data_IF_265473166120
#
_entry.id   IF_265473166120
#
_cell.length_a   1.000
_cell.length_b   1.000
_cell.length_c   1.000
_cell.angle_alpha   90.00
_cell.angle_beta   90.00
_cell.angle_gamma   90.00
#
_symmetry.space_group_name_H-M   'P 1'
#
loop_
_entity.id
_entity.type
_entity.pdbx_description
1 polymer ?
#
# COMPACT_ATOMS: atom_id res chain seq x y z
N UNK A 1 -4.06 -0.38 -17.95
CA UNK A 1 -5.31 -0.50 -18.03
C UNK A 1 -6.47 0.95 -18.91
N UNK A 2 -7.12 0.30 -19.54
CA UNK A 2 -7.70 1.01 -20.73
C UNK A 2 -9.37 1.10 -20.16
N UNK A 3 -9.83 2.17 -19.85
CA UNK A 3 -11.28 2.30 -20.09
C UNK A 3 -11.92 2.33 -21.37
N UNK A 4 -13.05 1.98 -21.96
CA UNK A 4 -13.73 1.91 -23.21
C UNK A 4 -14.88 1.75 -23.46
N UNK A 5 -15.51 2.89 -23.68
CA UNK A 5 -17.05 3.34 -23.94
C UNK A 5 -17.52 2.44 -25.21
N UNK A 6 -18.62 1.36 -25.64
CA UNK A 6 -18.42 0.88 -26.33
C UNK A 6 -19.18 1.54 -27.28
N UNK A 7 -19.25 1.83 -28.71
CA UNK A 7 -19.66 2.21 -29.89
C UNK A 7 -20.72 1.63 -30.23
N UNK A 8 -21.83 1.82 -29.44
CA UNK A 8 -23.06 1.34 -29.53
C UNK A 8 -24.19 2.75 -30.09
N UNK A 9 -24.99 2.71 -30.62
CA UNK A 9 -25.66 3.54 -31.32
C UNK A 9 -26.51 4.69 -30.08
N UNK A 10 -27.11 4.03 -28.90
CA UNK A 10 -27.12 4.71 -27.85
C UNK A 10 -26.00 5.64 -26.98
N UNK A 11 -24.79 4.98 -26.82
CA UNK A 11 -23.63 5.94 -25.93
C UNK A 11 -23.18 6.42 -27.01
N UNK A 12 -23.05 6.69 -28.51
CA UNK A 12 -22.86 7.41 -29.38
C UNK A 12 -24.07 8.24 -29.30
N UNK A 13 -25.24 8.34 -29.26
CA UNK A 13 -25.97 9.34 -29.06
C UNK A 13 -26.09 10.21 -27.27
N UNK A 14 -25.85 9.59 -26.33
CA UNK A 14 -25.61 9.51 -25.44
C UNK A 14 -23.86 11.01 -25.01
N UNK A 15 -23.16 10.44 -25.89
CA UNK A 15 -22.04 11.44 -26.37
C UNK A 15 -21.83 12.22 -26.88
N UNK A 16 -23.43 12.65 -28.27
CA UNK A 16 -23.12 13.35 -28.62
C UNK A 16 -24.13 14.34 -28.07
N UNK A 17 -25.02 14.02 -27.32
CA UNK A 17 -26.28 14.99 -26.08
C UNK A 17 -25.15 15.77 -25.12
N UNK A 18 -24.32 15.36 -24.64
CA UNK A 18 -23.63 15.86 -23.40
C UNK A 18 -22.86 17.57 -24.59
N UNK A 19 -22.97 17.52 -25.60
CA UNK A 19 -22.64 18.75 -26.77
C UNK A 19 -23.59 19.36 -27.15
N UNK A 20 -24.69 19.47 -26.50
CA UNK A 20 -26.02 19.97 -26.60
C UNK A 20 -26.27 21.44 -26.84
N UNK A 21 -26.89 22.18 -27.77
CA UNK A 21 -27.06 23.69 -27.06
C UNK A 21 -28.08 23.91 -26.29
N UNK A 22 -28.74 23.06 -25.49
CA UNK A 22 -29.52 23.35 -24.36
C UNK A 22 -28.94 22.89 -23.55
N UNK A 23 -28.82 23.73 -22.05
CA UNK A 23 -28.07 23.20 -20.89
C UNK A 23 -28.42 22.13 -19.80
N UNK A 24 -30.13 22.08 -19.90
CA UNK A 24 -30.57 20.93 -19.12
C UNK A 24 -30.14 19.38 -19.68
N UNK A 25 -30.19 19.15 -21.09
CA UNK A 25 -30.20 18.06 -21.99
C UNK A 25 -28.55 17.93 -21.93
N UNK A 26 -27.61 18.80 -22.33
CA UNK A 26 -26.03 18.66 -21.64
C UNK A 26 -25.88 18.30 -20.21
N UNK A 27 -26.41 18.73 -19.30
CA UNK A 27 -26.41 18.03 -17.71
C UNK A 27 -26.58 16.53 -18.03
N UNK A 28 -27.63 16.80 -17.98
CA UNK A 28 -28.09 15.26 -17.98
C UNK A 28 -27.23 14.29 -18.19
N UNK A 29 -27.20 14.77 -19.29
CA UNK A 29 -26.33 13.71 -20.47
C UNK A 29 -25.01 13.18 -20.08
N UNK A 30 -24.73 14.46 -19.12
CA UNK A 30 -22.72 14.32 -18.55
C UNK A 30 -23.02 13.70 -17.16
N UNK A 31 -24.18 14.03 -16.23
CA UNK A 31 -24.77 12.84 -15.38
C UNK A 31 -24.92 11.57 -15.76
N UNK A 32 -25.34 11.47 -16.41
CA UNK A 32 -25.70 9.79 -17.19
C UNK A 32 -24.37 8.76 -17.09
N UNK A 33 -23.32 9.99 -17.97
CA UNK A 33 -21.88 9.25 -18.54
C UNK A 33 -21.41 9.28 -16.80
N UNK A 34 -21.35 10.04 -16.05
CA UNK A 34 -20.69 10.21 -14.81
C UNK A 34 -21.48 8.73 -13.88
N UNK A 35 -22.44 8.83 -13.81
CA UNK A 35 -22.89 7.50 -13.20
C UNK A 35 -22.21 5.99 -14.31
N UNK A 36 -22.38 5.88 -14.91
CA UNK A 36 -22.03 5.10 -15.64
C UNK A 36 -20.60 4.48 -15.42
N UNK A 37 -19.46 5.55 -16.00
CA UNK A 37 -17.95 5.38 -15.55
C UNK A 37 -17.36 5.51 -14.20
N UNK A 38 -18.50 5.73 -12.95
CA UNK A 38 -18.19 5.97 -11.83
C UNK A 38 -17.67 4.67 -11.45
N UNK A 39 -18.25 3.35 -11.23
CA UNK A 39 -18.17 1.83 -11.22
C UNK A 39 -16.94 1.53 -11.99
N UNK A 40 -17.12 1.92 -13.01
CA UNK A 40 -15.88 1.01 -14.08
C UNK A 40 -14.63 1.73 -13.68
N UNK A 41 -14.50 3.08 -13.10
CA UNK A 41 -13.28 3.59 -12.76
C UNK A 41 -12.69 3.04 -11.47
N UNK A 42 -13.50 2.92 -10.66
CA UNK A 42 -13.27 1.96 -8.89
C UNK A 42 -13.28 0.71 -9.22
N UNK A 43 -13.82 -0.03 -10.16
CA UNK A 43 -13.01 -1.44 -10.27
C UNK A 43 -11.85 -1.68 -10.98
N UNK A 44 -11.54 -0.53 -11.40
CA UNK A 44 -9.59 -0.55 -12.51
C UNK A 44 -8.78 -0.11 -11.21
N UNK A 45 -9.33 0.73 -10.43
CA UNK A 45 -8.48 1.41 -9.08
C UNK A 45 -8.53 0.14 -8.57
N UNK A 46 -9.46 -0.85 -7.73
CA UNK A 46 -9.42 -1.85 -7.03
C UNK A 46 -8.68 -2.82 -7.27
N UNK A 47 -8.30 -2.92 -8.26
CA UNK A 47 -7.84 -4.25 -8.97
C UNK A 47 -6.33 -4.28 -9.66
N UNK A 48 -5.99 -3.11 -9.40
CA UNK A 48 -4.58 -2.54 -9.61
C UNK A 48 -3.64 -3.10 -9.26
N UNK A 49 -2.43 -3.70 -9.45
CA UNK A 49 -1.42 -4.33 -8.61
C UNK A 49 -0.54 -3.12 -8.22
N UNK A 50 -0.99 -2.34 -6.56
CA UNK A 50 -0.06 -1.36 -6.41
C UNK A 50 -0.07 -1.78 -4.63
N UNK A 51 1.17 -1.15 -4.37
CA UNK A 51 0.98 -0.85 -2.48
C UNK A 51 -0.18 -0.83 -2.19
N UNK A 52 -1.33 0.35 -2.75
CA UNK A 52 -2.33 0.32 -2.18
C UNK A 52 -3.05 -1.09 -1.76
N UNK A 53 -3.05 -2.26 -2.57
CA UNK A 53 -3.40 -3.54 -2.40
C UNK A 53 -3.13 -4.07 -1.20
N UNK A 54 -2.14 -4.07 -0.54
CA UNK A 54 -1.43 -4.06 0.46
C UNK A 54 -2.18 -4.07 1.65
N UNK A 55 -3.26 -2.76 1.59
CA UNK A 55 -4.09 -2.12 3.15
C UNK A 55 -5.78 -3.57 3.06
N UNK A 56 -5.97 -3.36 3.75
CA UNK A 56 -7.18 -4.29 3.87
C UNK A 56 -8.47 -2.72 4.34
N UNK A 57 -9.25 -3.28 3.35
CA UNK A 57 -10.16 -1.88 3.39
C UNK A 57 -11.63 -1.96 4.07
N UNK A 58 -11.80 -0.91 5.08
CA UNK A 58 -13.17 -0.82 5.67
C UNK A 58 -13.89 0.19 5.16
N UNK A 59 -14.94 -0.27 5.11
CA UNK A 59 -16.26 1.46 4.57
C UNK A 59 -17.21 1.54 5.75
N UNK A 60 -16.93 2.63 5.55
CA UNK A 60 -17.86 3.90 6.45
C UNK A 60 -18.87 4.46 5.65
N UNK A 61 -20.02 5.11 6.46
CA UNK A 61 -21.00 5.97 5.62
C UNK A 61 -20.32 6.90 5.82
N UNK A 62 -21.11 8.23 4.82
CA UNK A 62 -20.32 9.63 5.07
C UNK A 62 -21.06 10.05 5.76
N UNK A 63 -21.85 10.36 6.76
CA UNK A 63 -22.55 10.04 8.22
C UNK A 63 -22.04 9.90 9.07
N UNK A 64 -20.91 8.53 8.87
CA UNK A 64 -20.53 8.01 10.37
C UNK A 64 -19.39 8.39 10.77
N UNK A 65 -18.87 8.57 11.81
CA UNK A 65 -17.84 8.72 12.50
C UNK A 65 -16.56 8.09 12.16
N UNK A 66 -15.60 7.48 11.85
CA UNK A 66 -14.57 6.19 11.32
C UNK A 66 -14.20 6.20 12.76
N UNK A 67 -14.18 4.93 13.05
CA UNK A 67 -13.38 4.21 14.12
C UNK A 67 -13.02 3.44 14.40
N UNK A 68 -11.87 2.80 14.89
CA UNK A 68 -11.58 1.28 14.97
C UNK A 68 -11.67 0.74 16.52
N UNK A 69 -12.24 -0.34 16.65
CA UNK A 69 -12.07 -1.02 18.07
C UNK A 69 -10.84 -0.89 18.10
N UNK A 70 -10.54 -0.31 19.61
CA UNK A 70 -9.15 -1.03 19.81
C UNK A 70 -8.91 -2.12 20.42
N UNK A 71 -7.79 -3.30 20.62
CA UNK A 71 -8.36 -4.53 21.42
C UNK A 71 -7.85 -3.86 22.77
N UNK A 72 -9.40 -4.04 23.56
CA UNK A 72 -9.55 -3.84 24.68
C UNK A 72 -8.43 -4.65 25.98
N UNK A 73 -8.10 -5.60 25.50
CA UNK A 73 -7.26 -6.62 26.25
C UNK A 73 -5.32 -6.59 25.84
N UNK A 74 -5.67 -5.25 24.99
CA UNK A 74 -3.90 -5.48 24.54
C UNK A 74 -3.08 -4.76 25.96
N UNK A 75 -1.91 -5.78 26.37
CA UNK A 75 -0.96 -5.84 27.12
C UNK A 75 -1.56 -6.34 28.41
N UNK A 76 -1.92 -7.01 29.03
CA UNK A 76 -3.18 -7.28 30.09
C UNK A 76 -2.18 -8.75 30.48
N UNK A 77 -1.85 -8.86 31.64
CA UNK A 77 -0.95 -9.79 31.99
C UNK A 77 -1.40 -10.67 32.74
N UNK A 78 -2.92 -10.48 33.36
CA UNK A 78 -2.96 -11.17 34.60
C UNK A 78 -4.07 -12.15 34.27
N UNK A 79 -4.06 -13.21 34.88
CA UNK A 79 -5.31 -13.95 35.01
C UNK A 79 -6.62 -13.98 36.00
N UNK A 80 -7.94 -13.57 35.24
CA UNK A 80 -8.83 -12.81 35.88
C UNK A 80 -8.76 -11.19 35.65
N UNK A 81 -8.78 -10.53 34.47
CA UNK A 81 -8.47 -9.18 34.29
C UNK A 81 -9.84 -8.37 34.29
N UNK A 82 -10.66 -8.99 34.27
CA UNK A 82 -12.64 -8.24 33.98
C UNK A 82 -12.81 -8.25 35.34
N UNK A 83 -12.37 -7.16 36.30
CA UNK A 83 -13.05 -7.24 37.42
C UNK A 83 -14.14 -6.19 37.47
N UNK A 84 -15.11 -5.61 36.79
CA UNK A 84 -16.15 -4.65 37.01
C UNK A 84 -17.04 -4.60 36.88
N UNK A 85 -17.85 -5.09 37.97
CA UNK A 85 -19.30 -5.59 37.71
C UNK A 85 -20.29 -3.83 38.56
N UNK A 86 -20.89 -4.09 37.26
CA UNK A 86 -21.90 -3.06 37.19
C UNK A 86 -23.88 -3.89 37.50
N UNK A 87 -24.61 -2.60 37.49
CA UNK A 87 -25.72 -3.44 37.23
C UNK A 87 -26.58 -2.09 36.56
N UNK A 88 -27.11 -2.42 35.22
CA UNK A 88 -27.84 -1.33 34.91
C UNK A 88 -29.08 -0.95 35.14
N UNK A 89 -29.96 -1.87 36.03
CA UNK A 89 -31.27 -1.66 36.64
C UNK A 89 -31.37 -2.27 38.20
N UNK A 90 -32.25 -0.96 38.71
CA UNK A 90 -32.38 -1.42 39.85
C UNK A 90 -32.84 -2.75 40.15
N UNK A 91 -31.76 -3.41 41.62
CA UNK A 91 -32.61 -4.46 41.49
C UNK A 91 -32.11 -6.09 41.15
N UNK A 92 -31.33 -5.65 40.06
CA UNK A 92 -30.76 -6.85 39.10
C UNK A 92 -29.22 -7.55 40.00
N UNK A 93 -28.85 -8.69 39.27
CA UNK A 93 -27.57 -9.15 40.12
C UNK A 93 -26.47 -8.48 39.30
N UNK A 94 -25.39 -7.95 39.88
CA UNK A 94 -24.33 -7.09 39.24
C UNK A 94 -23.60 -8.76 38.24
N UNK A 95 -23.51 -8.15 36.85
CA UNK A 95 -22.79 -9.07 36.15
C UNK A 95 -21.40 -8.12 35.32
N UNK A 96 -20.59 -8.73 35.57
CA UNK A 96 -19.37 -7.97 34.16
C UNK A 96 -19.73 -8.11 33.15
N UNK A 97 -19.97 -6.66 32.61
CA UNK A 97 -20.16 -6.06 31.01
C UNK A 97 -18.74 -5.31 30.59
N UNK A 98 -18.39 -5.63 29.53
CA UNK A 98 -17.51 -4.55 28.49
C UNK A 98 -18.14 -3.83 28.09
N UNK A 99 -18.27 -2.21 28.27
CA UNK A 99 -18.35 -1.18 27.49
C UNK A 99 -17.93 -0.48 26.87
N UNK A 100 -17.41 -1.21 25.48
CA UNK A 100 -16.67 -0.43 24.31
C UNK A 100 -15.99 0.98 24.22
N UNK A 101 -16.91 2.04 24.85
CA UNK A 101 -17.48 3.20 24.08
C UNK A 101 -15.72 3.96 24.49
N UNK A 102 -14.81 3.67 25.39
CA UNK A 102 -13.50 4.33 25.87
C UNK A 102 -11.92 3.99 24.79
N UNK A 103 -12.62 3.17 24.17
CA UNK A 103 -11.31 2.26 23.40
C UNK A 103 -11.78 2.42 22.40
N UNK A 104 -11.79 3.69 21.56
CA UNK A 104 -11.46 3.35 20.18
C UNK A 104 -11.03 4.48 19.77
N UNK A 105 -10.17 4.27 18.37
CA UNK A 105 -9.25 4.74 17.75
C UNK A 105 -9.77 5.90 16.67
N UNK A 106 -10.11 7.13 16.88
CA UNK A 106 -10.75 7.46 15.70
C UNK A 106 -9.58 8.32 15.15
N UNK A 107 -10.32 8.58 13.59
CA UNK A 107 -8.73 9.18 12.91
C UNK A 107 -10.00 9.76 11.16
N UNK A 108 -8.87 10.05 10.80
CA UNK A 108 -9.37 11.01 9.57
C UNK A 108 -9.29 11.05 8.60
N UNK A 109 -10.08 11.06 7.76
CA UNK A 109 -10.36 10.73 6.33
C UNK A 109 -9.73 11.86 5.56
N UNK A 110 -9.46 12.34 4.34
CA UNK A 110 -9.05 12.54 3.13
C UNK A 110 -9.76 12.41 2.16
N UNK A 111 -10.11 13.68 1.32
CA UNK A 111 -10.26 13.25 -0.08
C UNK A 111 -8.98 13.17 -1.29
N UNK A 112 -8.88 12.41 -1.99
CA UNK A 112 -8.63 12.50 -3.09
C UNK A 112 -9.55 12.81 -4.77
N UNK A 113 -8.59 13.45 -5.34
CA UNK A 113 -9.92 14.18 -6.18
C UNK A 113 -8.85 14.44 -7.80
N UNK A 114 -9.26 14.03 -8.60
CA UNK A 114 -8.95 14.56 -10.16
C UNK A 114 -9.79 15.60 -10.90
N UNK A 115 -9.39 16.67 -11.68
CA UNK A 115 -10.42 17.39 -12.23
C UNK A 115 -9.84 17.17 -13.70
N UNK A 116 -10.97 16.94 -14.89
CA UNK A 116 -10.45 17.00 -16.31
C UNK A 116 -11.69 17.32 -16.64
N UNK A 117 -10.98 18.32 -17.79
CA UNK A 117 -11.67 18.87 -18.88
C UNK A 117 -11.16 18.52 -20.30
N UNK A 118 -12.23 18.95 -21.57
CA UNK A 118 -12.07 18.61 -22.73
C UNK A 118 -12.97 19.73 -23.44
N UNK A 119 -12.76 19.94 -24.81
CA UNK A 119 -13.43 20.19 -25.80
C UNK A 119 -14.79 20.09 -26.26
N UNK A 120 -15.68 20.95 -25.87
CA UNK A 120 -17.23 20.00 -26.43
C UNK A 120 -16.85 19.90 -28.07
N UNK A 121 -16.23 19.56 -28.87
CA UNK A 121 -15.91 19.86 -30.32
C UNK A 121 -15.59 18.29 -30.41
N UNK A 122 -15.09 17.71 -29.67
CA UNK A 122 -14.81 15.93 -29.22
C UNK A 122 -15.95 15.50 -29.34
N UNK A 123 -16.47 15.62 -28.26
CA UNK A 123 -18.29 15.46 -27.87
C UNK A 123 -19.12 15.52 -28.81
N UNK A 124 -19.29 16.78 -29.49
CA UNK A 124 -19.97 16.76 -30.47
C UNK A 124 -19.46 15.81 -31.64
N UNK A 125 -18.50 15.70 -32.03
CA UNK A 125 -17.98 14.57 -33.06
C UNK A 125 -18.01 13.40 -32.71
N UNK A 126 -18.83 12.93 -31.42
CA UNK A 126 -18.96 11.41 -30.99
C UNK A 126 -17.57 10.71 -30.89
N UNK A 127 -16.34 11.50 -30.58
CA UNK A 127 -15.05 10.95 -30.25
C UNK A 127 -14.93 10.15 -29.09
N UNK A 128 -15.65 8.99 -28.86
CA UNK A 128 -15.73 7.68 -27.37
C UNK A 128 -14.00 7.99 -26.82
N UNK A 129 -13.45 7.62 -28.02
CA UNK A 129 -11.67 7.23 -27.70
C UNK A 129 -11.43 8.55 -27.12
N UNK A 130 -11.66 9.69 -27.25
CA UNK A 130 -11.06 10.98 -25.98
C UNK A 130 -12.02 10.46 -25.14
N UNK A 131 -13.06 10.69 -25.04
CA UNK A 131 -13.67 10.81 -23.88
C UNK A 131 -13.02 9.23 -23.01
N UNK A 132 -12.60 7.93 -23.42
CA UNK A 132 -12.49 7.11 -22.99
C UNK A 132 -11.10 7.52 -22.30
N UNK A 133 -10.09 8.20 -22.78
CA UNK A 133 -8.89 8.39 -22.73
C UNK A 133 -8.85 9.45 -21.65
N UNK A 134 -9.68 10.24 -21.65
CA UNK A 134 -9.91 11.24 -20.39
C UNK A 134 -10.22 10.22 -18.78
N UNK A 135 -11.00 9.79 -19.04
CA UNK A 135 -11.26 8.86 -17.91
C UNK A 135 -10.10 7.95 -17.35
N UNK A 136 -9.75 7.10 -18.40
CA UNK A 136 -8.02 6.48 -18.13
C UNK A 136 -7.25 7.17 -17.71
N UNK A 137 -7.24 8.41 -17.93
CA UNK A 137 -6.04 9.24 -17.00
C UNK A 137 -6.66 9.73 -16.08
N UNK A 138 -7.74 10.28 -15.22
CA UNK A 138 -8.06 10.41 -14.62
C UNK A 138 -8.04 9.03 -13.14
N UNK A 139 -8.30 7.86 -13.22
CA UNK A 139 -7.97 6.68 -12.46
C UNK A 139 -6.61 6.63 -12.26
N UNK A 140 -5.71 6.79 -13.51
CA UNK A 140 -4.44 6.74 -13.27
C UNK A 140 -3.80 7.69 -12.31
N UNK A 141 -4.26 9.30 -12.22
CA UNK A 141 -3.98 10.00 -11.72
C UNK A 141 -3.80 9.92 -10.07
N UNK A 142 -5.83 9.37 -9.55
CA UNK A 142 -5.87 9.11 -8.36
C UNK A 142 -5.20 8.22 -8.18
N UNK A 143 -5.02 6.74 -8.60
CA UNK A 143 -4.14 5.72 -8.48
C UNK A 143 -2.96 6.12 -8.11
N UNK A 144 -2.43 7.24 -8.74
CA UNK A 144 -0.80 7.74 -8.43
C UNK A 144 -0.84 8.07 -6.94
N UNK A 145 -1.61 8.94 -7.08
CA UNK A 145 -2.20 10.15 -5.34
C UNK A 145 -2.53 9.08 -4.34
N UNK A 146 -2.83 7.87 -4.73
CA UNK A 146 -3.42 6.44 -3.55
C UNK A 146 -2.14 5.97 -3.32
N UNK A 147 -1.36 5.42 -4.26
CA UNK A 147 -0.10 4.75 -4.47
C UNK A 147 1.34 5.49 -3.74
N UNK A 148 1.42 7.15 -3.94
CA UNK A 148 1.75 7.66 -3.33
C UNK A 148 1.89 7.83 -1.60
N UNK A 149 0.75 8.07 -1.53
CA UNK A 149 0.18 8.11 0.29
C UNK A 149 0.04 6.96 0.75
N UNK A 150 -0.36 5.56 0.24
CA UNK A 150 0.11 4.00 0.76
C UNK A 150 1.05 4.25 1.31
N UNK A 151 2.58 4.26 -0.01
CA UNK A 151 4.07 4.64 0.48
C UNK A 151 4.11 4.97 1.50
N UNK A 152 3.27 6.48 1.76
CA UNK A 152 4.24 7.50 2.76
C UNK A 152 4.15 7.09 4.50
N UNK A 153 2.73 6.28 4.63
CA UNK A 153 2.11 5.97 5.52
C UNK A 153 3.47 4.46 6.26
N UNK A 154 3.43 3.87 5.27
CA UNK A 154 3.64 2.44 5.59
C UNK A 154 5.50 2.88 5.56
N UNK A 155 6.03 3.96 4.62
CA UNK A 155 7.61 4.27 5.13
C UNK A 155 7.51 4.64 6.44
N UNK A 156 6.43 5.68 6.49
CA UNK A 156 6.58 6.25 7.96
C UNK A 156 6.53 5.36 9.47
N UNK A 157 5.59 4.23 8.97
CA UNK A 157 5.46 3.23 10.16
C UNK A 157 6.74 2.50 10.15
N UNK A 158 7.77 1.81 9.02
CA UNK A 158 8.98 1.33 9.12
C UNK A 158 9.64 2.06 10.06
N UNK A 159 10.12 3.51 9.51
CA UNK A 159 10.87 4.47 9.86
C UNK A 159 10.85 4.87 11.34
N UNK A 160 9.53 4.97 12.31
CA UNK A 160 9.42 4.85 13.40
C UNK A 160 9.36 3.76 14.59
N UNK A 161 9.30 2.34 13.26
CA UNK A 161 9.31 1.42 13.61
C UNK A 161 10.35 1.06 14.71
N UNK A 162 10.14 0.57 16.48
CA UNK A 162 11.49 0.34 17.06
C UNK A 162 11.97 -0.52 17.47
N UNK A 163 11.26 -1.94 16.71
CA UNK A 163 12.13 -3.52 16.72
C UNK A 163 12.34 -3.64 17.82
N UNK A 164 13.30 -4.16 18.38
CA UNK A 164 13.18 -5.09 19.60
C UNK A 164 13.97 -4.41 20.41
N UNK A 165 14.85 -3.05 20.30
CA UNK A 165 15.64 -2.37 21.25
C UNK A 165 15.38 -0.51 21.28
N UNK A 166 13.71 -0.65 21.15
CA UNK A 166 12.79 0.52 21.64
C UNK A 166 13.44 1.92 20.99
N UNK A 167 14.17 1.95 19.82
CA UNK A 167 14.72 3.06 18.72
C UNK A 167 14.31 2.86 17.96
N UNK A 168 13.38 4.12 17.28
CA UNK A 168 12.88 4.13 16.05
C UNK A 168 13.92 4.02 14.90
N UNK A 169 13.74 3.07 13.81
CA UNK A 169 14.35 2.56 12.69
C UNK A 169 14.88 1.29 13.00
N UNK A 170 15.12 0.94 14.14
CA UNK A 170 15.67 -0.41 14.39
C UNK A 170 15.14 -1.80 13.97
N UNK A 171 13.99 -1.53 13.38
CA UNK A 171 13.21 -2.75 12.54
C UNK A 171 13.73 -2.64 11.42
N UNK A 172 14.68 -1.92 10.71
CA UNK A 172 15.16 -1.68 9.54
C UNK A 172 17.15 -2.61 9.62
N UNK A 173 17.48 -3.40 8.87
CA UNK A 173 18.50 -3.85 8.70
C UNK A 173 19.63 -3.33 7.70
N UNK A 174 20.49 -3.76 7.75
CA UNK A 174 21.49 -3.26 6.78
C UNK A 174 21.84 -4.41 6.40
N UNK A 175 22.39 -4.42 4.73
CA UNK A 175 23.23 -5.72 4.22
C UNK A 175 23.81 -6.82 4.58
N UNK A 176 24.60 -7.44 4.88
CA UNK A 176 25.86 -8.19 5.08
C UNK A 176 27.01 -7.60 4.49
N UNK A 177 26.95 -7.29 3.06
CA UNK A 177 27.92 -6.99 2.41
C UNK A 177 26.77 -5.78 1.29
N UNK A 178 27.93 -4.50 1.23
CA UNK A 178 27.45 -3.23 0.63
C UNK A 178 27.45 -3.44 -0.68
N UNK A 179 25.99 -2.90 -1.13
CA UNK A 179 25.44 -3.30 -2.66
C UNK A 179 25.48 -4.48 -3.21
N UNK A 180 25.22 -5.37 -2.10
CA UNK A 180 24.65 -6.98 -2.42
C UNK A 180 23.92 -7.32 -1.45
N UNK A 181 22.66 -7.71 -2.23
CA UNK A 181 21.43 -8.16 -1.50
C UNK A 181 21.91 -10.06 -1.73
N UNK A 182 22.24 -10.78 -0.52
CA UNK A 182 22.76 -11.87 -0.42
C UNK A 182 21.35 -12.36 0.78
N UNK A 183 22.03 -14.60 0.81
CA UNK A 183 20.96 -15.10 1.49
C UNK A 183 20.78 -14.92 2.90
N UNK A 184 22.21 -14.33 3.27
CA UNK A 184 22.48 -14.11 4.85
C UNK A 184 21.26 -12.73 5.81
N UNK A 185 20.86 -12.04 4.40
CA UNK A 185 20.20 -11.13 4.41
C UNK A 185 18.70 -10.91 4.55
N UNK A 186 18.44 -12.30 3.98
CA UNK A 186 17.28 -13.07 4.23
C UNK A 186 17.03 -13.74 5.30
N UNK A 187 17.75 -14.48 5.73
CA UNK A 187 18.32 -14.95 6.93
C UNK A 187 18.06 -13.99 7.71
N UNK A 188 18.64 -12.79 8.07
CA UNK A 188 18.91 -11.90 8.95
C UNK A 188 17.12 -10.99 9.20
N UNK A 189 16.69 -11.12 7.94
CA UNK A 189 15.32 -10.33 8.04
C UNK A 189 14.25 -11.34 8.59
N UNK A 190 14.35 -12.89 8.22
CA UNK A 190 13.05 -13.47 8.28
C UNK A 190 13.50 -13.69 10.03
N UNK A 191 14.51 -13.60 10.38
CA UNK A 191 14.87 -14.02 12.05
C UNK A 191 14.48 -12.40 12.98
N UNK A 192 14.74 -11.40 12.43
CA UNK A 192 14.59 -9.95 13.09
C UNK A 192 12.87 -9.81 12.97
N UNK A 193 12.28 -10.46 12.17
CA UNK A 193 10.83 -10.40 11.91
C UNK A 193 10.02 -11.03 12.95
N UNK A 194 10.77 -12.73 12.91
CA UNK A 194 10.20 -13.77 13.98
C UNK A 194 10.39 -12.65 15.16
N UNK A 195 11.43 -12.26 15.66
CA UNK A 195 11.85 -11.42 16.76
C UNK A 195 11.01 -10.48 17.00
N UNK A 196 10.74 -9.61 16.35
CA UNK A 196 9.82 -8.43 16.38
C UNK A 196 8.41 -8.69 16.86
N UNK A 197 7.62 -9.52 16.25
CA UNK A 197 6.51 -10.17 16.14
C UNK A 197 6.64 -10.82 17.77
N UNK A 198 7.30 -10.86 18.91
CA UNK A 198 7.02 -11.94 20.27
C UNK A 198 4.96 -11.40 20.91
N UNK A 199 5.07 -12.61 21.71
CA UNK A 199 3.83 -11.85 22.16
C UNK A 199 3.87 -10.70 23.23
N UNK A 200 2.77 -10.35 23.88
CA UNK A 200 2.58 -9.65 24.66
C UNK A 200 3.44 -9.67 25.77
N UNK A 201 3.54 -11.02 26.12
CA UNK A 201 4.21 -11.60 27.23
C UNK A 201 5.78 -12.09 27.20
N UNK A 202 6.20 -11.55 25.78
CA UNK A 202 7.40 -11.69 25.51
C UNK A 202 7.96 -13.07 24.99
N UNK A 203 7.13 -14.11 25.36
CA UNK A 203 7.34 -15.41 24.60
C UNK A 203 6.88 -15.77 22.69
N UNK A 204 6.45 -17.10 22.50
CA UNK A 204 6.32 -17.34 20.93
C UNK A 204 4.42 -16.74 20.66
N UNK A 205 4.67 -15.82 19.73
CA UNK A 205 2.93 -15.23 19.26
C UNK A 205 2.05 -16.35 18.96
N UNK A 206 0.63 -16.73 19.78
CA UNK A 206 -0.04 -16.97 19.09
C UNK A 206 -0.42 -17.48 17.30
N UNK A 207 -0.40 -18.29 17.02
CA UNK A 207 0.00 -18.57 15.29
C UNK A 207 1.31 -19.54 15.03
N UNK A 208 2.10 -19.15 16.05
CA UNK A 208 3.20 -19.88 16.20
C UNK A 208 5.18 -19.60 15.44
N UNK A 209 5.65 -19.86 14.78
CA UNK A 209 6.94 -20.04 14.00
C UNK A 209 6.22 -19.52 12.70
N UNK A 210 4.87 -19.08 12.22
CA UNK A 210 4.96 -18.60 10.68
C UNK A 210 4.66 -17.22 10.70
N UNK A 211 4.35 -16.22 11.66
CA UNK A 211 4.97 -14.90 11.98
C UNK A 211 5.77 -14.94 11.40
N UNK A 212 5.82 -14.44 10.30
CA UNK A 212 7.59 -13.63 9.48
C UNK A 212 6.69 -13.17 8.15
N UNK A 213 7.74 -12.26 6.99
CA UNK A 213 7.45 -11.82 5.72
C UNK A 213 6.67 -12.69 4.62
N UNK A 214 5.79 -12.11 5.03
CA UNK A 214 4.52 -12.92 3.51
C UNK A 214 5.24 -12.45 2.31
N UNK A 215 5.45 -11.36 2.44
CA UNK A 215 5.65 -10.02 0.78
C UNK A 215 6.85 -9.66 0.99
N UNK A 216 7.41 -9.32 0.03
CA UNK A 216 8.65 -8.19 -0.46
C UNK A 216 8.55 -7.66 -0.85
N UNK A 217 8.88 -5.70 -1.08
CA UNK A 217 8.38 -5.03 -1.81
C UNK A 217 10.17 -4.89 -2.32
N UNK A 218 10.59 -5.01 -3.63
CA UNK A 218 11.96 -4.83 -4.24
C UNK A 218 11.86 -4.08 -5.14
N UNK A 219 12.82 -3.63 -5.85
CA UNK A 219 13.29 -2.83 -7.08
C UNK A 219 14.09 -4.10 -7.81
N UNK A 220 13.55 -3.73 -9.26
CA UNK A 220 14.13 -4.47 -10.25
C UNK A 220 15.34 -5.05 -10.26
N UNK A 221 16.16 -3.61 -9.91
CA UNK A 221 17.52 -3.67 -9.69
C UNK A 221 18.21 -4.88 -8.26
N UNK A 222 17.08 -5.09 -7.42
CA UNK A 222 17.31 -6.24 -6.13
C UNK A 222 17.07 -7.54 -6.91
N UNK A 223 16.42 -7.50 -8.07
CA UNK A 223 15.47 -8.84 -8.07
C UNK A 223 17.05 -9.29 -9.57
N UNK A 224 17.70 -8.73 -10.22
CA UNK A 224 19.04 -8.98 -10.91
C UNK A 224 19.46 -9.31 -9.78
N UNK A 225 20.29 -8.79 -8.60
CA UNK A 225 20.85 -9.26 -7.78
C UNK A 225 20.68 -11.20 -7.22
N UNK A 226 19.30 -11.23 -6.90
CA UNK A 226 18.82 -12.43 -6.67
C UNK A 226 18.70 -13.78 -7.99
N UNK A 227 18.61 -13.06 -9.13
CA UNK A 227 19.06 -13.78 -10.41
C UNK A 227 21.07 -14.19 -10.55
N UNK A 228 21.62 -13.12 -9.99
CA UNK A 228 23.11 -13.48 -10.17
C UNK A 228 23.27 -14.84 -9.20
N UNK A 229 22.46 -14.54 -8.00
CA UNK A 229 22.73 -16.16 -7.40
C UNK A 229 23.02 -17.81 -8.36
N UNK A 230 22.08 -17.57 -9.31
CA UNK A 230 21.95 -19.02 -10.76
C UNK A 230 23.67 -18.86 -11.12
N UNK A 231 24.27 -18.12 -10.41
CA UNK A 231 25.80 -17.94 -11.27
C UNK A 231 27.20 -17.32 -10.60
N UNK A 232 26.69 -16.51 -9.79
CA UNK A 232 27.55 -16.75 -8.41
C UNK A 232 27.50 -17.50 -7.13
N UNK A 233 28.72 -17.95 -6.66
CA UNK A 233 28.30 -18.74 -5.45
C UNK A 233 27.40 -18.28 -4.09
N UNK A 234 26.99 -19.13 -3.71
CA UNK A 234 26.24 -18.70 -2.81
C UNK A 234 26.82 -18.71 -0.53
N UNK A 235 27.46 -18.98 -0.69
CA UNK A 235 27.82 -19.18 0.52
C UNK A 235 29.96 -18.49 0.87
N UNK A 236 29.94 -17.82 1.46
CA UNK A 236 31.10 -17.15 1.88
C UNK A 236 32.08 -17.29 3.31
N UNK A 237 31.05 -17.85 4.30
CA UNK A 237 31.78 -18.61 5.77
C UNK A 237 32.91 -18.84 5.87
N UNK A 238 33.96 -19.14 4.92
CA UNK A 238 35.40 -19.13 5.13
C UNK A 238 36.16 -18.43 3.99
N UNK A 239 35.38 -16.98 3.25
CA UNK A 239 35.93 -16.23 2.29
C UNK A 239 35.20 -14.98 1.65
N UNK A 240 35.52 -14.19 2.33
CA UNK A 240 34.85 -12.95 1.89
C UNK A 240 35.19 -12.68 0.53
N UNK A 241 34.61 -12.37 -0.66
CA UNK A 241 34.35 -11.64 -1.96
C UNK A 241 36.35 -11.71 -2.17
N UNK A 242 36.88 -11.05 -1.34
CA UNK A 242 38.44 -10.73 -1.64
C UNK A 242 39.44 -11.85 -0.70
N UNK A 243 39.07 -12.90 -0.71
CA UNK A 243 39.34 -13.98 -0.17
C UNK A 243 40.24 -15.18 -0.77
N UNK A 244 41.34 -15.50 -0.44
CA UNK A 244 42.25 -16.64 -1.76
C UNK A 244 42.09 -17.83 -1.10
N UNK A 245 41.15 -18.13 -0.89
CA UNK A 245 40.58 -19.47 -0.29
C UNK A 245 38.81 -19.67 -0.85
N UNK A 246 38.91 -20.40 -2.25
CA UNK A 246 37.91 -20.90 -2.89
C UNK A 246 37.14 -21.82 -1.88
N UNK A 247 36.51 -21.78 -1.05
CA UNK A 247 35.14 -22.54 -0.60
C UNK A 247 34.17 -21.89 -0.90
N UNK A 248 34.00 -20.90 -2.51
CA UNK A 248 32.78 -20.91 -2.34
C UNK A 248 31.74 -22.26 -2.65
N UNK A 249 30.48 -22.49 -2.04
CA UNK A 249 29.92 -23.43 -2.19
C UNK A 249 28.80 -22.47 -3.36
N UNK A 250 28.46 -23.59 -4.85
CA UNK A 250 26.76 -22.66 -5.32
C UNK A 250 26.04 -22.80 -4.39
N UNK A 251 24.69 -22.15 -4.81
CA UNK A 251 23.28 -22.86 -4.40
C UNK A 251 23.03 -24.35 -5.19
N UNK A 252 22.13 -25.05 -4.92
CA UNK A 252 21.99 -26.17 -4.87
C UNK A 252 21.30 -26.67 -6.44
N UNK A 253 21.47 -27.08 -7.26
CA UNK A 253 21.86 -26.71 -8.42
C UNK A 253 19.83 -27.01 -9.42
N UNK A 254 19.31 -27.41 -8.63
CA UNK A 254 17.37 -27.21 -8.53
C UNK A 254 17.25 -25.88 -8.59
N UNK A 255 17.61 -25.28 -7.81
CA UNK A 255 17.72 -23.38 -7.04
C UNK A 255 18.23 -23.17 -8.21
N UNK A 256 19.13 -22.86 -8.40
CA UNK A 256 20.27 -22.15 -9.77
C UNK A 256 19.31 -22.29 -11.33
N UNK A 257 18.85 -23.45 -11.20
CA UNK A 257 17.72 -24.17 -12.78
C UNK A 257 16.75 -22.90 -12.77
N UNK A 258 16.41 -23.07 -11.56
CA UNK A 258 14.89 -22.40 -11.03
C UNK A 258 14.89 -20.54 -11.48
N UNK A 259 16.30 -20.23 -11.08
CA UNK A 259 17.06 -18.74 -11.20
C UNK A 259 16.64 -18.33 -12.44
N UNK A 260 17.97 -19.54 -13.11
CA UNK A 260 18.17 -19.49 -14.68
C UNK A 260 16.80 -18.98 -15.35
N UNK A 261 16.06 -19.77 -15.44
CA UNK A 261 14.84 -19.70 -16.23
C UNK A 261 13.55 -19.02 -15.99
N UNK A 262 13.76 -18.45 -14.81
CA UNK A 262 12.93 -17.06 -14.90
C UNK A 262 13.06 -16.06 -14.71
N UNK A 263 12.06 -15.56 -15.91
CA UNK A 263 12.41 -13.95 -16.15
C UNK A 263 12.22 -13.03 -15.14
N UNK A 264 10.76 -13.35 -13.97
CA UNK A 264 10.80 -12.85 -12.88
C UNK A 264 10.87 -13.94 -11.55
N UNK A 265 11.02 -13.33 -10.29
CA UNK A 265 11.26 -13.91 -9.35
C UNK A 265 9.35 -13.93 -8.63
N UNK A 266 8.69 -15.17 -8.62
CA UNK A 266 7.02 -14.67 -7.80
C UNK A 266 7.40 -14.72 -6.75
N UNK A 267 8.22 -15.81 -6.18
CA UNK A 267 8.49 -15.85 -4.83
C UNK A 267 10.01 -16.68 -4.28
N UNK A 268 10.73 -16.52 -3.27
CA UNK A 268 12.03 -16.79 -2.94
C UNK A 268 11.87 -17.05 -1.43
N UNK A 269 12.27 -18.23 -1.04
CA UNK A 269 12.16 -18.99 0.43
C UNK A 269 10.89 -18.56 1.14
N UNK A 270 10.02 -19.02 -0.04
CA UNK A 270 8.50 -18.98 0.31
C UNK A 270 7.72 -17.30 0.72
N UNK A 271 8.76 -16.38 0.81
CA UNK A 271 8.34 -15.22 0.51
C UNK A 271 8.13 -14.96 -0.76
N UNK A 272 6.66 -13.87 -1.05
CA UNK A 272 6.53 -13.15 -2.16
C UNK A 272 7.55 -11.98 -2.39
N UNK A 273 7.60 -11.82 -4.22
CA UNK A 273 8.08 -10.80 -4.23
C UNK A 273 7.67 -9.82 -5.38
N UNK A 274 7.40 -8.53 -4.79
CA UNK A 274 6.42 -7.82 -5.61
C UNK A 274 7.70 -6.80 -6.28
N UNK A 275 7.87 -7.04 -7.32
CA UNK A 275 9.02 -5.95 -7.84
C UNK A 275 8.35 -4.14 -8.29
N UNK A 276 9.01 -3.73 -7.48
CA UNK A 276 7.98 -2.31 -8.15
C UNK A 276 9.63 -1.40 -8.54
N UNK A 277 9.18 -0.93 -9.53
CA UNK A 277 10.19 0.18 -10.33
C UNK A 277 10.44 1.68 -9.67
N UNK A 278 9.76 1.71 -8.84
CA UNK A 278 10.08 2.57 -7.83
C UNK A 278 10.55 2.83 -6.86
N UNK A 279 10.96 1.56 -6.72
CA UNK A 279 12.18 1.81 -5.42
C UNK A 279 13.26 1.84 -5.60
N UNK A 280 13.80 1.63 -6.41
CA UNK A 280 15.58 1.72 -7.08
C UNK A 280 15.70 2.94 -6.15
N UNK A 281 17.12 3.01 -6.79
CA UNK A 281 17.93 3.99 -6.20
C UNK A 281 17.79 5.65 -7.34
N UNK A 282 17.14 6.50 -6.48
CA UNK A 282 17.11 7.54 -6.83
C UNK A 282 15.60 7.98 -7.97
N UNK A 283 14.95 6.96 -7.75
CA UNK A 283 13.40 6.94 -7.97
C UNK A 283 12.71 7.58 -6.67
N UNK A 284 11.08 7.42 -7.20
CA UNK A 284 10.34 8.55 -6.29
C UNK A 284 10.27 7.72 -4.90
N UNK A 285 10.03 6.45 -4.23
CA UNK A 285 9.87 5.79 -3.42
C UNK A 285 10.96 5.19 -2.75
N UNK A 286 12.28 5.57 -3.07
CA UNK A 286 13.48 5.45 -2.09
C UNK A 286 13.58 7.12 -1.97
N UNK A 287 13.57 7.94 -2.68
CA UNK A 287 13.80 9.48 -2.21
C UNK A 287 12.62 10.22 -1.30
N UNK A 288 11.69 9.29 -1.22
CA UNK A 288 10.14 9.64 -0.49
C UNK A 288 10.72 9.39 0.93
N UNK A 289 11.52 7.73 1.32
CA UNK A 289 11.83 7.37 2.19
C UNK A 289 12.86 7.86 2.77
N UNK A 290 13.99 8.02 2.01
CA UNK A 290 15.20 8.98 2.46
C UNK A 290 14.46 10.59 3.60
N UNK A 291 13.29 11.36 2.68
CA UNK A 291 12.98 12.32 3.27
C UNK A 291 12.04 12.15 4.40
N UNK A 292 11.30 10.81 4.25
CA UNK A 292 10.86 10.32 5.54
C UNK A 292 12.06 10.12 6.92
N UNK A 293 13.29 9.67 6.58
CA UNK A 293 13.94 9.36 8.05
C UNK A 293 14.89 10.88 8.02
N UNK A 294 15.08 11.85 7.40
CA UNK A 294 15.39 13.08 7.60
C UNK A 294 14.71 13.73 8.85
N UNK A 295 12.88 13.96 8.11
CA UNK A 295 11.89 14.43 9.00
C UNK A 295 11.76 13.77 10.01
N UNK A 296 12.15 12.53 10.25
CA UNK A 296 11.74 12.07 11.52
C UNK A 296 12.56 11.82 12.36
N UNK A 297 14.09 12.41 11.80
CA UNK A 297 14.79 12.34 12.90
C UNK A 297 15.39 10.53 13.05
N UNK A 298 15.39 9.53 12.55
CA UNK A 298 15.51 8.33 12.95
C UNK A 298 17.12 7.82 12.13
N UNK A 299 17.84 7.11 13.26
CA UNK A 299 19.00 6.52 12.73
C UNK A 299 18.97 4.79 12.34
N UNK A 300 18.54 5.44 10.97
CA UNK A 300 18.19 3.88 10.27
C UNK A 300 19.82 3.51 9.18
N UNK A 301 19.73 1.91 9.72
CA UNK A 301 21.20 1.62 9.00
C UNK A 301 21.13 1.54 7.46
N UNK A 302 22.20 2.16 7.01
CA UNK A 302 22.59 1.89 5.76
C UNK A 302 23.22 0.74 4.91
N UNK A 303 23.60 0.43 3.58
CA UNK A 303 24.10 -0.72 3.21
C UNK A 303 25.78 -1.03 4.00
N UNK A 304 25.96 -2.45 4.25
CA UNK A 304 27.02 -2.63 4.54
C UNK A 304 27.48 -2.17 6.31
N UNK A 305 26.35 -1.99 6.89
CA UNK A 305 25.86 -1.28 8.40
C UNK A 305 26.20 0.31 8.53
N UNK A 306 26.72 0.97 7.74
CA UNK A 306 26.45 2.61 7.27
C UNK A 306 25.64 3.14 8.01
N UNK A 307 25.39 4.51 7.43
CA UNK A 307 24.24 5.46 8.00
C UNK A 307 23.29 5.37 6.41
N UNK A 308 22.18 5.50 6.42
CA UNK A 308 21.00 5.85 5.18
C UNK A 308 21.76 7.05 4.42
N UNK A 309 21.78 6.68 3.25
CA UNK A 309 22.08 8.00 2.39
C UNK A 309 21.38 7.70 1.33
N UNK A 310 20.46 8.64 0.89
CA UNK A 310 19.44 8.49 -0.15
C UNK A 310 19.88 7.87 -1.84
N UNK A 311 21.74 8.35 -2.18
CA UNK A 311 21.96 8.57 -3.48
C UNK A 311 22.51 7.26 -3.19
N UNK A 312 23.01 6.31 -2.46
CA UNK A 312 23.70 5.53 -2.85
C UNK A 312 22.73 3.85 -2.04
N UNK A 313 21.96 3.65 -1.01
CA UNK A 313 21.50 3.05 -1.09
C UNK A 313 20.07 2.78 -1.14
N UNK A 314 19.30 1.22 -0.83
CA UNK A 314 18.38 1.06 -1.45
C UNK A 314 17.58 0.45 0.00
N UNK A 315 16.14 1.06 -0.06
CA UNK A 315 15.57 0.09 0.90
C UNK A 315 14.22 -0.75 -0.04
N UNK A 316 14.46 -2.15 0.90
CA UNK A 316 13.31 -3.22 0.59
C UNK A 316 12.73 -3.53 1.74
N UNK A 317 11.27 -3.36 1.60
CA UNK A 317 10.41 -3.61 2.39
C UNK A 317 9.66 -5.31 2.62
N UNK A 318 9.61 -5.56 3.70
CA UNK A 318 9.01 -6.77 4.08
C UNK A 318 7.46 -6.27 4.86
N UNK A 319 7.09 -7.00 4.32
CA UNK A 319 5.50 -6.87 5.13
C UNK A 319 5.17 -8.34 5.84
N UNK A 320 4.03 -8.61 6.65
CA UNK A 320 3.52 -9.70 6.85
C UNK A 320 1.92 -9.06 6.75
N UNK A 321 1.72 -10.16 6.03
CA UNK A 321 0.33 -10.05 5.16
C UNK A 321 -0.94 -10.88 6.10
N UNK A 322 -0.20 -11.70 7.20
CA UNK A 322 -1.29 -12.42 7.87
C UNK A 322 -1.95 -11.81 9.14
N UNK A 323 -1.38 -10.71 9.43
CA UNK A 323 -1.58 -9.30 10.31
C UNK A 323 -2.64 -8.16 9.91
N UNK A 324 -3.43 -8.09 9.74
CA UNK A 324 -4.34 -7.12 9.04
C UNK A 324 -3.55 -5.81 10.10
N UNK A 325 -2.68 -5.19 10.11
CA UNK A 325 -1.47 -4.14 10.30
C UNK A 325 -2.34 -2.94 9.27
N UNK A 326 -2.28 -2.96 8.37
CA UNK A 326 -2.54 -1.91 7.60
C UNK A 326 -3.59 -1.78 6.69
N UNK A 327 -4.65 -0.88 7.03
CA UNK A 327 -5.65 -0.55 7.14
C UNK A 327 -6.39 0.73 6.11
N UNK A 328 -7.22 0.65 5.09
CA UNK A 328 -7.76 1.41 4.42
C UNK A 328 -9.14 1.81 4.44
N UNK A 329 -9.34 2.89 5.68
CA UNK A 329 -10.83 3.01 5.88
C UNK A 329 -11.12 4.02 4.33
N UNK A 330 -12.37 3.35 3.70
CA UNK A 330 -13.23 4.04 2.47
C UNK A 330 -14.40 4.93 3.10
N UNK A 331 -15.02 6.00 2.49
CA UNK A 331 -16.00 6.85 2.89
C UNK A 331 -17.01 6.26 1.57
N UNK A 332 -18.31 6.14 2.15
CA UNK A 332 -19.13 5.89 0.84
C UNK A 332 -20.47 6.96 0.58
N UNK A 333 -20.36 7.48 -0.26
CA UNK A 333 -21.28 8.49 -0.11
C UNK A 333 -22.60 8.32 -0.28
N UNK A 334 -23.37 8.93 0.46
CA UNK A 334 -24.87 8.43 0.42
C UNK A 334 -25.66 8.07 -1.35
N UNK A 335 -26.42 7.19 -0.99
CA UNK A 335 -26.85 6.65 -2.69
C UNK A 335 -25.95 5.76 -3.58
N UNK A 336 -25.10 5.85 -3.52
CA UNK A 336 -23.72 5.41 -4.29
C UNK A 336 -23.39 4.16 -3.61
N UNK A 337 -23.02 2.60 -4.43
CA UNK A 337 -22.26 1.64 -3.50
C UNK A 337 -20.95 1.56 -4.21
N UNK A 338 -20.24 2.80 -4.75
CA UNK A 338 -19.16 2.81 -5.15
C UNK A 338 -18.02 3.79 -4.35
N UNK A 339 -16.67 3.50 -3.85
CA UNK A 339 -15.61 4.65 -2.76
C UNK A 339 -15.59 5.82 -3.79
N UNK A 340 -15.63 5.67 -5.02
CA UNK A 340 -14.60 6.37 -6.22
C UNK A 340 -16.43 7.20 -7.07
N UNK A 341 -16.62 8.40 -7.31
CA UNK A 341 -17.37 8.98 -7.30
C UNK A 341 -17.37 9.89 -8.75
N UNK A 342 -18.01 9.92 -9.63
CA UNK A 342 -17.34 11.04 -10.75
C UNK A 342 -18.81 12.00 -10.92
N UNK A 343 -18.10 12.95 -10.74
CA UNK A 343 -19.26 14.59 -10.59
C UNK A 343 -18.96 15.40 -11.87
N UNK A 344 -19.84 15.84 -12.27
CA UNK A 344 -19.99 16.90 -13.59
C UNK A 344 -19.42 18.18 -13.20
N UNK A 345 -18.75 18.79 -13.35
CA UNK A 345 -17.88 19.70 -13.29
C UNK A 345 -18.29 21.40 -14.54
N UNK A 346 -19.24 22.37 -13.73
CA UNK A 346 -20.00 23.26 -14.75
C UNK A 346 -19.10 24.81 -14.92
N UNK A 347 -17.77 24.30 -14.02
CA UNK A 347 -16.97 25.76 -13.71
C UNK A 347 -16.38 26.41 -15.37
N UNK A 348 -16.35 25.04 -16.23
CA UNK A 348 -15.77 25.55 -17.62
C UNK A 348 -16.78 25.74 -18.67
N UNK A 349 -18.00 25.31 -18.55
CA UNK A 349 -18.76 25.32 -19.56
C UNK A 349 -19.20 26.40 -20.02
N UNK A 350 -19.39 27.78 -19.38
CA UNK A 350 -19.90 28.75 -19.94
C UNK A 350 -18.55 29.92 -20.72
N UNK A 351 -17.96 29.69 -20.11
CA UNK A 351 -16.64 30.37 -20.66
C UNK A 351 -15.60 29.62 -21.50
N UNK A 352 -15.45 28.28 -21.63
CA UNK A 352 -14.34 28.29 -22.63
C UNK A 352 -14.74 27.08 -23.58
N UNK A 353 -16.10 26.52 -23.26
CA UNK A 353 -16.72 25.65 -24.45
C UNK A 353 -16.19 24.30 -24.10
N UNK A 354 -16.05 24.00 -22.92
CA UNK A 354 -15.15 22.91 -22.49
C UNK A 354 -16.15 22.02 -21.63
N UNK A 355 -16.44 20.71 -21.46
CA UNK A 355 -17.21 19.89 -20.90
C UNK A 355 -15.99 19.03 -19.47
N UNK A 356 -16.66 19.38 -18.50
CA UNK A 356 -15.52 18.68 -17.19
C UNK A 356 -16.26 18.02 -16.13
N UNK A 357 -15.23 17.24 -16.21
CA UNK A 357 -15.59 15.95 -14.78
C UNK A 357 -14.52 16.11 -13.32
N UNK A 358 -15.06 15.79 -12.72
CA UNK A 358 -14.72 15.77 -11.39
C UNK A 358 -14.80 14.85 -10.63
N UNK A 359 -13.73 14.09 -10.58
CA UNK A 359 -13.49 12.64 -9.75
C UNK A 359 -13.31 12.65 -8.31
N UNK A 360 -13.79 11.92 -7.21
CA UNK A 360 -13.31 11.96 -5.84
C UNK A 360 -13.30 10.39 -5.45
N UNK A 361 -12.57 10.34 -4.49
CA UNK A 361 -12.24 9.02 -3.49
C UNK A 361 -12.41 9.95 -2.29
N UNK A 362 -12.77 9.61 -1.26
CA UNK A 362 -12.56 9.88 0.10
C UNK A 362 -12.20 8.33 0.95
N UNK A 363 -10.94 8.61 1.44
CA UNK A 363 -10.32 7.62 2.12
C UNK A 363 -9.21 8.21 3.15
N UNK A 364 -8.99 6.57 4.11
CA UNK A 364 -7.41 7.47 4.93
C UNK A 364 -6.62 5.88 4.74
N UNK A 365 -5.73 5.84 4.94
CA UNK A 365 -4.38 4.87 4.82
C UNK A 365 -3.64 5.19 6.67
N UNK A 366 -3.76 3.61 7.23
CA UNK A 366 -3.64 3.96 8.75
C UNK A 366 -2.75 2.28 8.59
N UNK A 367 -1.51 1.99 9.58
CA UNK A 367 -1.10 1.47 10.34
C UNK A 367 -0.94 1.02 11.54
N UNK A 368 -1.86 -0.36 12.20
CA UNK A 368 -2.19 -0.14 13.61
C UNK A 368 -1.16 -0.96 13.99
N UNK A 369 0.13 -2.01 13.22
CA UNK A 369 0.66 -2.36 14.21
C UNK A 369 1.82 -2.28 13.30
N UNK A 370 3.01 -1.93 13.61
CA UNK A 370 4.16 -1.57 12.71
C UNK A 370 5.42 -2.54 12.83
N UNK A 371 4.71 -3.47 14.15
CA UNK A 371 5.56 -5.09 13.90
C UNK A 371 5.84 -5.61 13.26
N UNK A 372 4.38 -5.73 12.65
CA UNK A 372 4.00 -6.60 10.68
C UNK A 372 5.10 -6.21 9.40
N UNK A 373 5.89 -4.56 9.97
CA UNK A 373 6.85 -4.51 8.92
C UNK A 373 8.28 -4.67 8.91
N UNK A 374 8.94 -4.68 8.05
CA UNK A 374 10.43 -4.92 8.47
C UNK A 374 11.32 -4.04 7.46
N UNK A 375 12.78 -3.91 7.28
CA UNK A 375 13.41 -2.73 6.10
C UNK A 375 14.50 -3.47 5.98
N UNK A 376 14.93 -4.09 4.96
CA UNK A 376 16.79 -3.98 4.65
C UNK A 376 16.81 -2.96 3.98
N UNK A 377 18.46 -2.24 4.02
CA UNK A 377 18.94 -1.18 3.28
C UNK A 377 19.99 -1.74 2.52
N UNK A 378 20.45 -1.83 1.87
CA UNK A 378 21.32 -2.63 0.75
C UNK A 378 22.05 -1.53 0.00
#
# INVERSE_FOLDING_TARGET
>A
MKITIKRTEDQLALVRAMGSNNREEAYEAQAAVADFIGPVVSEVINNAPTVGNLYSTISYGEDDNPSLPLDLFHDITDENYIQVYSQQVAGGLPYSQVFPAHNELKFQTYTLDSALAFDRKYVRSARTDVVSKTFTRMAQEVMLKQTKTAFNVLATALVKGKGTNNTAGNQIIASEAEGRFVLADFNNLITKSKRINSSWSGGTPVGGVKAGISDLLVSPEMVEELRAMAYNPVNTAAAPYSSSVKDSLPAPEALRQELYSAAGLPSFYGINIMEINQMGVGQLFNKLFGAIVASEGATVAGGGGGTWDTTADEILIGIDRSKDALIRPTVIGEGTPSDFQVLVDDQFSVRQNKIGYYGKVEEGRICVDDRALIGLAV
#
